data_IF_964298792159
#
_entry.id   IF_964298792159
#
_cell.length_a   1.000
_cell.length_b   1.000
_cell.length_c   1.000
_cell.angle_alpha   90.00
_cell.angle_beta   90.00
_cell.angle_gamma   90.00
#
_symmetry.space_group_name_H-M   'P 1'
#
loop_
_entity.id
_entity.type
_entity.pdbx_description
1 polymer ?
#
# COMPACT_ATOMS: atom_id res chain seq x y z
N UNK A 1 -1.91 -2.31 24.45
CA UNK A 1 -3.01 -3.13 23.86
C UNK A 1 -3.60 -1.48 22.60
N UNK A 2 -4.26 -0.42 23.60
CA UNK A 2 -4.78 0.22 22.91
C UNK A 2 -4.19 0.89 21.77
N UNK A 3 -2.10 1.31 21.75
CA UNK A 3 -1.71 1.81 21.34
C UNK A 3 -1.43 0.85 19.77
N UNK A 4 -1.10 -0.55 19.94
CA UNK A 4 -1.07 -1.31 18.70
C UNK A 4 -2.10 -1.05 18.18
N UNK A 5 -4.24 -1.38 18.47
CA UNK A 5 -5.03 -1.30 17.98
C UNK A 5 -5.12 -0.16 17.53
N UNK A 6 -4.92 0.82 17.45
CA UNK A 6 -4.12 2.31 16.85
C UNK A 6 -3.61 2.46 15.72
N UNK A 7 -2.95 1.91 15.84
CA UNK A 7 -1.71 1.35 14.81
C UNK A 7 -2.55 0.89 13.42
N UNK A 8 -2.93 -0.43 14.28
CA UNK A 8 -3.53 -1.42 13.08
C UNK A 8 -4.94 -0.61 12.00
N UNK A 9 -5.40 0.47 13.00
CA UNK A 9 -6.12 0.67 12.37
C UNK A 9 -5.84 2.32 12.01
N UNK A 10 -4.96 2.88 12.30
CA UNK A 10 -4.41 3.79 11.07
C UNK A 10 -3.88 3.21 10.07
N UNK A 11 -2.89 2.31 10.05
CA UNK A 11 -2.87 1.53 8.20
C UNK A 11 -4.09 1.20 7.93
N UNK A 12 -5.11 0.65 8.98
CA UNK A 12 -6.64 0.19 8.02
C UNK A 12 -6.89 1.29 7.11
N UNK A 13 -6.81 2.68 7.95
CA UNK A 13 -7.71 3.54 7.36
C UNK A 13 -6.97 4.25 5.93
N UNK A 14 -5.92 4.23 6.23
CA UNK A 14 -4.62 4.49 5.13
C UNK A 14 -4.67 3.55 3.70
N UNK A 15 -5.26 2.26 4.21
CA UNK A 15 -5.58 0.83 3.04
C UNK A 15 -7.08 1.68 2.35
N UNK A 16 -7.83 2.11 3.24
CA UNK A 16 -8.94 2.51 2.66
C UNK A 16 -8.61 3.86 1.59
N UNK A 17 -7.73 5.06 1.90
CA UNK A 17 -7.40 6.27 1.27
C UNK A 17 -6.84 5.53 0.09
N UNK A 18 -6.20 4.59 0.13
CA UNK A 18 -5.12 4.04 -0.55
C UNK A 18 -6.42 3.85 -2.10
N UNK A 19 -7.22 2.70 -1.83
CA UNK A 19 -8.41 2.46 -2.66
C UNK A 19 -9.11 3.49 -2.68
N UNK A 20 -8.97 4.20 -2.48
CA UNK A 20 -10.15 5.58 -2.65
C UNK A 20 -9.42 6.38 -4.10
N UNK A 21 -8.35 6.44 -3.34
CA UNK A 21 -7.78 7.15 -4.66
C UNK A 21 -7.27 6.27 -5.96
N UNK A 22 -6.91 5.08 -5.97
CA UNK A 22 -7.15 4.07 -6.67
C UNK A 22 -8.58 4.02 -7.70
N UNK A 23 -8.97 4.03 -7.13
CA UNK A 23 -10.82 4.16 -7.66
C UNK A 23 -10.80 5.37 -8.55
N UNK A 24 -10.57 6.50 -8.05
CA UNK A 24 -10.38 7.32 -9.05
C UNK A 24 -9.38 7.88 -9.79
N UNK A 25 -7.92 7.41 -9.79
CA UNK A 25 -7.33 6.78 -10.76
C UNK A 25 -7.97 6.02 -12.07
N UNK A 26 -8.47 4.73 -11.56
CA UNK A 26 -8.91 3.83 -12.20
C UNK A 26 -9.90 4.51 -13.26
N UNK A 27 -11.25 5.24 -12.63
CA UNK A 27 -12.04 5.73 -13.74
C UNK A 27 -11.49 7.00 -15.05
N UNK A 28 -10.36 7.28 -14.27
CA UNK A 28 -9.30 8.07 -15.28
C UNK A 28 -8.38 7.58 -16.37
N UNK A 29 -8.16 6.72 -15.74
CA UNK A 29 -7.23 5.83 -16.61
C UNK A 29 -8.32 4.65 -17.76
N UNK A 30 -9.35 4.40 -17.40
CA UNK A 30 -10.58 4.19 -18.03
C UNK A 30 -11.59 4.62 -19.08
N UNK A 31 -11.41 6.05 -18.48
CA UNK A 31 -11.98 6.94 -19.79
C UNK A 31 -10.72 7.27 -20.99
N UNK A 32 -9.44 7.11 -21.20
CA UNK A 32 -8.23 7.08 -21.72
C UNK A 32 -7.90 6.02 -22.70
N UNK A 33 -9.25 5.12 -22.50
CA UNK A 33 -8.55 3.71 -22.82
C UNK A 33 -7.80 2.89 -22.29
N UNK A 34 -7.42 2.78 -20.79
CA UNK A 34 -6.42 2.11 -19.95
C UNK A 34 -7.34 1.21 -19.78
N UNK A 35 -6.31 -0.16 -19.97
CA UNK A 35 -6.76 -1.57 -20.11
C UNK A 35 -6.06 -2.37 -18.94
N UNK A 36 -6.94 -3.39 -18.00
CA UNK A 36 -6.51 -3.33 -16.76
C UNK A 36 -5.71 -5.09 -17.06
N UNK A 37 -5.14 -5.32 -16.61
CA UNK A 37 -3.81 -6.71 -16.38
C UNK A 37 -3.84 -7.52 -14.95
N UNK A 38 -4.43 -8.72 -14.77
CA UNK A 38 -4.44 -9.50 -13.75
C UNK A 38 -5.73 -8.79 -13.08
N UNK A 39 -6.60 -8.91 -13.48
CA UNK A 39 -7.86 -8.30 -12.67
C UNK A 39 -8.70 -9.50 -11.47
N UNK A 40 -8.02 -11.29 -12.28
CA UNK A 40 -8.66 -12.36 -11.62
C UNK A 40 -7.74 -12.49 -10.21
N UNK A 41 -6.36 -11.50 -9.82
CA UNK A 41 -5.40 -11.95 -8.49
C UNK A 41 -5.96 -10.79 -7.77
N UNK A 42 -6.46 -9.65 -7.90
CA UNK A 42 -7.12 -8.91 -7.10
C UNK A 42 -8.15 -9.06 -6.18
N UNK A 43 -8.42 -9.93 -5.83
CA UNK A 43 -9.32 -10.27 -4.98
C UNK A 43 -8.58 -10.94 -3.46
N UNK A 44 -7.39 -12.37 -4.15
CA UNK A 44 -6.78 -12.43 -3.29
C UNK A 44 -6.03 -11.68 -2.55
N UNK A 45 -5.04 -10.79 -3.25
CA UNK A 45 -4.70 -9.57 -2.47
C UNK A 45 -5.38 -8.71 -1.70
N UNK A 46 -6.86 -8.48 -1.91
CA UNK A 46 -7.64 -7.68 -0.54
C UNK A 46 -7.83 -8.72 0.55
N UNK A 47 -8.14 -9.77 -0.17
CA UNK A 47 -8.03 -10.81 1.01
C UNK A 47 -6.88 -10.94 2.10
N UNK A 48 -5.62 -11.11 1.12
CA UNK A 48 -4.53 -10.91 1.40
C UNK A 48 -4.32 -10.43 2.86
N UNK A 49 -4.58 -8.77 2.30
CA UNK A 49 -4.26 -7.96 3.76
C UNK A 49 -4.91 -7.65 4.15
N UNK A 50 -6.34 -8.23 4.07
CA UNK A 50 -7.05 -7.97 5.28
C UNK A 50 -7.12 -8.88 6.62
N UNK A 51 -6.58 -10.16 5.75
CA UNK A 51 -6.69 -11.54 7.12
C UNK A 51 -5.24 -11.28 7.68
N UNK A 52 -4.50 -10.50 7.06
CA UNK A 52 -2.74 -10.03 7.59
C UNK A 52 -2.91 -9.15 9.03
N UNK A 53 -3.95 -7.73 8.33
CA UNK A 53 -4.25 -7.09 9.52
C UNK A 53 -4.91 -7.84 10.56
N UNK A 54 -6.17 -8.87 10.19
CA UNK A 54 -6.98 -9.31 10.98
C UNK A 54 -6.36 -10.09 12.26
N UNK A 55 -5.06 -11.35 11.27
CA UNK A 55 -4.45 -12.01 12.10
C UNK A 55 -3.12 -11.54 13.11
N UNK A 56 -2.68 -10.17 12.81
CA UNK A 56 -1.91 -9.26 13.55
C UNK A 56 -2.55 -8.81 14.96
N UNK A 57 -3.76 -8.62 14.92
CA UNK A 57 -4.29 -8.46 16.38
C UNK A 57 -4.81 -9.49 16.52
N UNK A 58 -5.03 -10.86 16.11
CA UNK A 58 -5.57 -11.98 16.47
C UNK A 58 -4.22 -12.32 17.31
N UNK A 59 -3.26 -12.49 17.31
CA UNK A 59 -2.16 -13.00 17.41
C UNK A 59 -1.37 -12.38 19.01
N UNK A 60 -2.27 -11.31 19.32
CA UNK A 60 -1.35 -10.46 20.04
C UNK A 60 -2.57 -10.57 21.22
N UNK A 61 -4.14 -10.61 20.96
CA UNK A 61 -4.68 -11.13 22.18
C UNK A 61 -5.14 -12.87 22.29
N UNK A 62 -4.99 -13.53 21.96
CA UNK A 62 -4.63 -14.88 21.70
C UNK A 62 -3.42 -14.84 22.48
N UNK A 63 -2.34 -15.24 21.98
CA UNK A 63 -1.08 -15.12 22.49
C UNK A 63 -0.36 -14.43 23.88
N UNK A 64 -1.28 -13.13 23.82
CA UNK A 64 -0.56 -12.29 25.08
C UNK A 64 0.88 -12.03 25.32
N UNK A 65 0.97 -11.81 23.95
CA UNK A 65 2.83 -11.39 23.04
C UNK A 65 3.09 -10.48 23.75
N UNK A 66 4.18 -9.90 24.58
CA UNK A 66 4.40 -9.36 25.17
C UNK A 66 5.27 -7.90 24.03
N UNK A 67 5.16 -6.94 24.43
CA UNK A 67 6.02 -5.71 23.60
C UNK A 67 7.29 -5.57 24.28
N UNK A 68 8.25 -5.55 22.68
CA UNK A 68 9.84 -6.18 22.79
C UNK A 68 10.16 -4.61 22.38
N UNK A 69 10.68 -3.84 23.22
CA UNK A 69 10.94 -2.16 22.59
C UNK A 69 11.83 -2.10 21.76
N UNK A 70 12.87 -2.60 21.64
CA UNK A 70 14.13 -2.57 20.63
C UNK A 70 12.86 -3.16 18.92
N UNK A 71 12.92 -4.24 19.10
CA UNK A 71 11.91 -4.66 17.71
C UNK A 71 10.92 -3.88 17.33
N UNK A 72 10.08 -3.52 18.91
CA UNK A 72 8.88 -2.79 18.09
C UNK A 72 9.25 -1.36 17.53
N UNK A 73 9.98 -0.56 17.99
CA UNK A 73 10.16 0.83 17.14
C UNK A 73 11.08 0.25 16.37
N UNK A 74 12.03 -0.63 16.62
CA UNK A 74 12.53 -0.58 14.91
C UNK A 74 11.62 -0.77 13.39
N UNK A 75 10.50 -1.95 13.70
CA UNK A 75 9.48 -1.87 12.83
C UNK A 75 8.50 -1.06 12.78
N UNK A 76 8.35 -0.25 13.87
CA UNK A 76 7.66 1.08 13.76
C UNK A 76 8.00 1.89 13.27
N UNK A 77 9.70 2.22 12.67
CA UNK A 77 10.43 3.31 12.03
C UNK A 77 10.47 2.49 10.57
N UNK A 78 10.34 1.39 10.72
CA UNK A 78 10.52 0.74 8.53
C UNK A 78 8.59 1.19 8.54
N UNK A 79 7.91 0.72 9.24
CA UNK A 79 6.95 0.80 8.76
C UNK A 79 6.54 2.18 8.07
N UNK A 80 6.54 3.43 9.17
CA UNK A 80 6.84 4.51 8.95
C UNK A 80 7.32 5.42 7.08
N UNK A 81 8.75 4.82 7.06
CA UNK A 81 9.60 4.90 5.94
C UNK A 81 9.07 4.29 4.95
N UNK A 82 8.37 2.70 4.96
CA UNK A 82 7.63 2.45 4.04
C UNK A 82 6.58 3.23 3.68
N UNK A 83 5.44 3.53 4.48
CA UNK A 83 4.28 4.56 3.90
C UNK A 83 4.72 5.53 3.52
N UNK A 84 5.85 6.37 4.06
CA UNK A 84 6.42 7.79 3.03
C UNK A 84 6.89 7.37 1.65
N UNK A 85 7.59 6.10 1.50
CA UNK A 85 7.85 5.88 0.61
C UNK A 85 7.04 5.96 -0.90
N UNK A 86 5.99 5.11 0.10
CA UNK A 86 4.39 4.48 -0.81
C UNK A 86 3.53 6.08 -1.22
N UNK A 87 3.27 7.02 0.25
CA UNK A 87 2.65 8.04 -0.76
C UNK A 87 3.34 9.28 -1.53
N UNK A 88 5.31 8.71 -1.73
CA UNK A 88 6.01 9.47 -2.42
C UNK A 88 6.02 9.38 -3.74
N UNK A 89 5.70 8.18 -3.39
CA UNK A 89 5.46 7.14 -4.92
C UNK A 89 3.70 7.33 -5.48
N UNK A 90 3.03 7.74 -4.88
CA UNK A 90 1.54 7.83 -5.35
C UNK A 90 1.35 9.23 -5.45
N UNK A 91 1.68 10.17 -4.92
CA UNK A 91 1.56 11.81 -5.44
C UNK A 91 3.11 11.97 -6.88
N UNK A 92 4.29 10.87 -6.93
CA UNK A 92 5.21 11.14 -7.88
C UNK A 92 4.50 10.56 -9.33
N UNK A 93 3.41 8.97 -9.05
CA UNK A 93 2.54 8.66 -10.46
C UNK A 93 1.45 9.66 -11.04
N UNK A 94 0.97 10.16 -9.61
CA UNK A 94 -0.60 10.85 -9.37
C UNK A 94 -1.80 10.50 -10.28
N UNK A 95 -1.44 10.44 -11.19
CA UNK A 95 -3.04 9.99 -12.13
C UNK A 95 -3.02 8.97 -12.37
N UNK A 96 -1.35 8.35 -12.79
CA UNK A 96 -0.96 7.07 -13.26
C UNK A 96 -0.77 6.26 -11.80
N UNK A 97 -1.06 6.35 -10.96
CA UNK A 97 -0.96 5.56 -10.19
C UNK A 97 -2.30 4.57 -9.69
N UNK A 98 -2.31 3.06 -9.69
CA UNK A 98 -3.04 2.31 -9.16
C UNK A 98 -2.89 1.16 -8.37
N UNK A 99 -3.55 0.97 -7.55
CA UNK A 99 -3.10 -0.78 -6.61
C UNK A 99 -4.06 -1.48 -7.94
N UNK A 100 -4.27 -1.47 -8.65
CA UNK A 100 -4.80 -2.60 -10.09
C UNK A 100 -3.73 -2.07 -11.18
N UNK A 101 -2.96 -2.94 -12.12
CA UNK A 101 -1.99 -3.33 -13.28
C UNK A 101 -3.07 -2.69 -14.71
N UNK A 102 -3.25 -1.25 -14.63
CA UNK A 102 -3.79 -0.54 -15.38
C UNK A 102 -2.51 0.09 -16.79
N UNK A 103 -2.51 -0.20 -17.99
CA UNK A 103 -1.94 -0.05 -19.00
C UNK A 103 -2.72 1.52 -19.35
N UNK A 104 -2.41 2.61 -19.90
CA UNK A 104 -3.32 3.42 -20.21
C UNK A 104 -2.46 4.07 -21.90
N UNK A 105 -2.63 3.90 -22.88
CA UNK A 105 -2.23 4.02 -24.57
C UNK A 105 -1.35 5.03 -24.67
N UNK A 106 -0.19 5.42 -24.95
CA UNK A 106 -0.11 6.97 -25.01
C UNK A 106 0.76 7.87 -23.72
N UNK A 107 0.06 6.70 -22.44
CA UNK A 107 0.77 7.77 -21.47
C UNK A 107 2.48 7.48 -21.09
N UNK A 108 2.81 8.62 -20.82
CA UNK A 108 4.14 8.78 -20.30
C UNK A 108 4.89 7.91 -19.40
N UNK A 109 5.93 7.30 -19.30
CA UNK A 109 6.95 6.95 -18.29
C UNK A 109 7.47 7.88 -17.20
N UNK A 110 6.66 7.86 -15.79
CA UNK A 110 7.27 8.68 -14.91
C UNK A 110 8.77 8.51 -14.51
N UNK A 111 9.65 9.26 -14.61
CA UNK A 111 11.03 9.05 -13.97
C UNK A 111 11.56 9.97 -12.72
N UNK A 112 10.21 11.08 -12.30
CA UNK A 112 10.37 11.81 -11.13
C UNK A 112 10.50 10.86 -9.96
N UNK A 113 10.97 11.46 -8.98
CA UNK A 113 10.76 11.59 -7.17
C UNK A 113 11.34 10.00 -7.33
N UNK A 114 11.02 8.77 -6.14
CA UNK A 114 11.51 7.67 -5.87
C UNK A 114 12.08 6.86 -7.43
N UNK A 115 11.15 7.68 -8.65
CA UNK A 115 11.12 6.45 -9.62
C UNK A 115 12.34 6.48 -10.41
N UNK A 116 13.69 7.97 -10.33
CA UNK A 116 14.63 7.99 -10.61
C UNK A 116 15.80 7.02 -10.04
N UNK A 117 15.65 6.30 -9.16
CA UNK A 117 16.77 5.64 -8.71
C UNK A 117 16.15 4.22 -8.77
N UNK A 118 14.81 3.76 -9.58
CA UNK A 118 14.80 2.17 -9.53
C UNK A 118 13.10 2.12 -10.17
N UNK A 119 12.99 1.26 -10.86
CA UNK A 119 12.10 1.22 -11.64
C UNK A 119 10.50 0.79 -10.46
N UNK A 120 10.44 0.45 -9.91
CA UNK A 120 9.92 -0.12 -8.85
C UNK A 120 9.80 0.28 -7.26
N UNK A 121 9.36 1.50 -6.95
CA UNK A 121 10.04 1.86 -5.54
C UNK A 121 9.05 1.80 -4.63
N UNK A 122 7.16 1.38 -5.24
CA UNK A 122 6.01 1.27 -4.08
C UNK A 122 6.47 -0.09 -4.09
N UNK A 123 7.30 -1.23 -4.79
CA UNK A 123 7.34 -2.61 -4.14
C UNK A 123 8.22 -2.71 -3.30
N UNK A 124 9.39 -1.68 -2.92
CA UNK A 124 10.10 -1.63 -1.84
C UNK A 124 9.53 -1.30 -0.37
N UNK A 125 8.41 -0.72 -0.50
CA UNK A 125 7.46 0.06 0.58
C UNK A 125 6.24 -1.28 0.82
N UNK A 126 6.13 -2.43 0.08
CA UNK A 126 5.35 -3.40 -0.08
C UNK A 126 6.18 -4.76 0.87
N UNK A 127 7.55 -5.08 0.67
CA UNK A 127 8.62 -5.60 1.09
C UNK A 127 8.76 -5.32 2.72
N UNK A 128 9.61 -4.19 2.50
CA UNK A 128 9.68 -3.31 4.48
C UNK A 128 8.36 -3.51 4.69
#
# INVERSE_FOLDING_TARGET
>A
MVWYALLLAAIAAERVAELVVSRRNLAWSRARGGVEFGAGHYPAMVVLHTALLAACLLEVIVFHRPFLPVLGWSMLAVVAAAQALRWWCVATLGRQWNTRVVVVPGASRVDDGPYRFFAHPNYVAVVA
#
